data_IF_685869409076
#
_entry.id   IF_685869409076
#
_cell.length_a   1.000
_cell.length_b   1.000
_cell.length_c   1.000
_cell.angle_alpha   90.00
_cell.angle_beta   90.00
_cell.angle_gamma   90.00
#
_symmetry.space_group_name_H-M   'P 1'
#
loop_
_entity.id
_entity.type
_entity.pdbx_description
1 polymer ?
#
# COMPACT_ATOMS: atom_id res chain seq x y z
N UNK A 1 25.10 -18.18 -5.02
CA UNK A 1 23.74 -17.85 -4.73
C UNK A 1 23.66 -16.84 -3.89
N UNK A 2 24.07 -15.43 -4.51
CA UNK A 2 23.70 -14.10 -3.56
C UNK A 2 22.26 -13.89 -3.15
N UNK A 3 22.45 -13.21 -1.46
CA UNK A 3 21.38 -12.99 -0.85
C UNK A 3 20.70 -12.03 -1.35
N UNK A 4 19.82 -11.62 -1.90
CA UNK A 4 18.92 -10.42 -2.46
C UNK A 4 18.99 -9.37 -1.54
N UNK A 5 19.64 -8.23 -1.25
CA UNK A 5 19.41 -7.33 -0.74
C UNK A 5 18.03 -6.63 -0.67
N UNK A 6 17.10 -6.71 -0.96
CA UNK A 6 15.89 -6.58 -0.75
C UNK A 6 14.67 -7.51 -0.41
N UNK A 7 14.31 -8.06 -0.40
CA UNK A 7 13.58 -9.37 -0.34
C UNK A 7 13.13 -9.25 1.13
N UNK A 8 11.86 -8.93 1.08
CA UNK A 8 11.33 -9.24 2.58
C UNK A 8 9.93 -10.11 3.11
N UNK A 9 10.60 -10.39 4.62
CA UNK A 9 9.45 -11.59 4.86
C UNK A 9 8.16 -10.97 4.92
N UNK A 10 6.64 -11.45 4.67
CA UNK A 10 5.31 -11.22 5.39
C UNK A 10 5.53 -10.37 6.55
N UNK A 11 5.78 -10.43 7.78
CA UNK A 11 6.21 -9.78 8.90
C UNK A 11 6.95 -8.40 8.57
N UNK A 12 7.86 -8.37 7.97
CA UNK A 12 9.13 -6.98 7.35
C UNK A 12 7.93 -6.15 6.72
N UNK A 13 6.99 -7.03 5.60
CA UNK A 13 6.28 -6.05 5.13
C UNK A 13 5.04 -5.60 5.91
N UNK A 14 4.67 -6.00 6.52
CA UNK A 14 3.64 -5.65 7.87
C UNK A 14 4.00 -4.44 8.55
N UNK A 15 5.22 -4.44 8.74
CA UNK A 15 6.21 -3.49 10.01
C UNK A 15 6.40 -2.51 9.26
N UNK A 16 6.31 -2.36 7.87
CA UNK A 16 7.17 -1.53 7.26
C UNK A 16 6.06 -0.62 6.71
N UNK A 17 4.87 -1.09 6.58
CA UNK A 17 3.43 -0.23 5.80
C UNK A 17 2.62 0.10 7.56
N UNK A 18 3.65 -0.09 8.92
CA UNK A 18 2.70 0.41 10.02
C UNK A 18 1.23 -0.28 10.55
N UNK A 19 1.43 -1.36 10.00
CA UNK A 19 0.06 -2.53 10.39
C UNK A 19 0.31 -3.85 10.65
N UNK A 20 -0.36 -4.41 11.65
CA UNK A 20 -0.66 -5.72 12.26
C UNK A 20 -0.34 -7.07 11.40
N UNK A 21 0.28 -7.60 11.51
CA UNK A 21 0.63 -8.82 10.59
C UNK A 21 -0.56 -9.34 10.16
N UNK A 22 -1.93 -9.73 10.76
CA UNK A 22 -3.08 -9.82 10.54
C UNK A 22 -3.62 -9.51 9.10
N UNK A 23 -3.16 -7.99 8.84
CA UNK A 23 -3.45 -7.86 7.72
C UNK A 23 -2.79 -8.27 6.16
N UNK A 24 -1.51 -8.11 6.58
CA UNK A 24 -0.37 -8.89 5.68
C UNK A 24 -0.58 -10.49 5.11
N UNK A 25 -1.13 -11.19 6.40
CA UNK A 25 -1.80 -12.27 6.34
C UNK A 25 -3.29 -12.05 5.65
N UNK A 26 -4.04 -11.69 5.14
CA UNK A 26 -5.08 -11.54 4.61
C UNK A 26 -4.85 -10.91 3.16
N UNK A 27 -3.61 -10.12 3.08
CA UNK A 27 -3.69 -9.72 1.97
C UNK A 27 -3.04 -10.83 0.94
N UNK A 28 -2.36 -11.57 2.07
CA UNK A 28 -2.30 -12.62 0.95
C UNK A 28 -3.04 -14.07 0.54
N UNK A 29 -3.96 -14.00 1.18
CA UNK A 29 -4.79 -14.98 1.31
C UNK A 29 -6.01 -14.42 0.13
N UNK A 30 -5.82 -13.00 -0.19
CA UNK A 30 -6.65 -12.41 -0.94
C UNK A 30 -6.12 -12.37 -2.34
N UNK A 31 -4.49 -12.83 -2.59
CA UNK A 31 -3.99 -12.48 -3.63
C UNK A 31 -3.57 -10.92 -3.75
N UNK A 32 -3.33 -9.97 -2.84
CA UNK A 32 -2.83 -9.03 -3.03
C UNK A 32 -1.10 -8.94 -2.43
N UNK A 33 -0.74 -9.83 -1.48
CA UNK A 33 0.51 -9.92 -0.99
C UNK A 33 1.62 -11.71 -2.31
N UNK A 34 2.12 -11.09 -3.08
CA UNK A 34 3.12 -12.13 -3.61
C UNK A 34 4.07 -12.67 -3.34
N UNK A 35 4.80 -13.72 -3.09
CA UNK A 35 6.11 -13.78 -2.89
C UNK A 35 6.72 -14.27 -4.06
N UNK A 36 8.33 -13.50 -3.88
CA UNK A 36 9.12 -13.00 -3.22
C UNK A 36 8.43 -11.14 -2.75
N UNK A 37 8.52 -10.75 -1.34
CA UNK A 37 8.16 -9.70 -1.27
C UNK A 37 9.08 -8.61 -1.56
N UNK A 38 9.02 -6.95 -2.05
CA UNK A 38 9.91 -6.10 -2.08
C UNK A 38 8.77 -4.55 -1.57
N UNK A 39 9.78 -3.50 -1.52
CA UNK A 39 9.24 -2.42 -1.37
C UNK A 39 7.74 -2.27 -1.53
N UNK A 40 7.49 -2.26 -3.09
CA UNK A 40 6.34 -2.27 -3.45
C UNK A 40 5.25 -2.82 -3.17
N UNK A 41 5.26 -3.92 -1.96
CA UNK A 41 4.56 -5.05 -1.48
C UNK A 41 3.97 -4.13 0.08
N UNK A 42 4.85 -3.01 0.70
CA UNK A 42 4.48 -2.08 1.67
C UNK A 42 3.39 -1.29 1.47
N UNK A 43 3.16 -0.49 0.38
CA UNK A 43 2.77 0.33 -0.16
C UNK A 43 1.50 -0.10 -0.49
N UNK A 44 1.43 -1.21 -1.52
CA UNK A 44 0.03 -2.42 -1.45
C UNK A 44 -0.58 -2.42 -0.35
N UNK A 45 0.22 -2.73 0.59
CA UNK A 45 -0.24 -3.42 2.02
C UNK A 45 -0.98 -2.25 2.75
N UNK A 46 0.03 -0.99 2.74
CA UNK A 46 -0.87 0.18 3.05
C UNK A 46 -2.58 0.39 2.11
N UNK A 47 -2.63 0.57 1.07
CA UNK A 47 -3.78 0.79 0.63
C UNK A 47 -4.75 -0.10 0.33
N UNK A 48 -4.40 -1.66 0.48
CA UNK A 48 -5.35 -2.48 0.60
C UNK A 48 -5.74 -2.53 2.06
N UNK A 49 -5.11 -2.12 2.96
CA UNK A 49 -5.49 -1.87 4.65
C UNK A 49 -6.81 -1.04 4.30
N UNK A 50 -6.35 0.07 3.64
CA UNK A 50 -7.25 1.28 3.81
C UNK A 50 -8.70 1.13 2.89
N UNK A 51 -8.14 0.70 1.54
CA UNK A 51 -9.39 0.34 0.78
C UNK A 51 -10.23 -0.75 1.33
N UNK A 52 -9.58 -1.79 2.11
CA UNK A 52 -10.90 -3.04 2.71
C UNK A 52 -11.66 -2.22 3.32
N UNK A 53 -11.75 -1.44 3.73
CA UNK A 53 -12.11 -0.40 5.13
C UNK A 53 -13.49 0.29 4.70
N UNK A 54 -13.40 1.00 3.50
CA UNK A 54 -14.11 1.58 2.51
C UNK A 54 -15.72 0.83 2.58
N UNK A 55 -16.74 1.28 2.37
CA UNK A 55 -17.91 1.38 2.03
C UNK A 55 -18.58 2.52 1.17
N UNK A 56 -18.91 2.17 -0.21
CA UNK A 56 -19.47 3.03 -0.77
C UNK A 56 -21.28 3.13 -0.34
N UNK A 57 -21.72 4.51 -0.01
CA UNK A 57 -23.35 4.22 0.41
C UNK A 57 -24.10 3.79 -0.41
N UNK A 58 -25.29 3.04 0.09
CA UNK A 58 -26.06 1.87 -1.27
C UNK A 58 -25.16 0.41 -1.56
N UNK A 59 -24.22 0.40 -1.06
CA UNK A 59 -23.77 -1.07 -1.35
C UNK A 59 -23.73 -1.63 0.05
N UNK A 60 -24.56 -2.53 0.28
CA UNK A 60 -24.96 -3.64 0.74
C UNK A 60 -23.58 -4.85 0.93
N UNK A 61 -22.73 -4.38 1.99
CA UNK A 61 -21.63 -5.89 2.24
C UNK A 61 -22.18 -7.08 3.29
N UNK A 62 -22.63 -8.14 2.49
CA UNK A 62 -23.06 -9.29 3.63
C UNK A 62 -22.19 -9.32 4.38
N UNK A 63 -22.80 -9.83 5.67
CA UNK A 63 -21.95 -10.27 6.80
C UNK A 63 -21.03 -11.28 6.65
N UNK A 64 -21.70 -12.28 6.22
CA UNK A 64 -21.47 -14.12 6.45
C UNK A 64 -20.20 -14.18 5.02
N UNK A 65 -20.75 -13.51 4.19
CA UNK A 65 -19.91 -14.26 2.61
C UNK A 65 -18.34 -13.57 3.00
N UNK A 66 -17.25 -14.41 2.18
CA UNK A 66 -16.01 -14.48 2.13
C UNK A 66 -15.60 -13.19 1.42
N UNK A 67 -15.06 -12.09 2.05
CA UNK A 67 -15.00 -10.58 1.25
C UNK A 67 -14.06 -10.67 0.17
N UNK A 68 -14.24 -11.08 -1.09
CA UNK A 68 -13.59 -11.00 -2.27
C UNK A 68 -13.36 -9.55 -2.65
N UNK A 69 -11.61 -8.93 -2.75
CA UNK A 69 -12.20 -7.72 -3.82
C UNK A 69 -12.56 -7.21 -4.85
N UNK A 70 -12.87 -6.18 -4.34
CA UNK A 70 -13.43 -5.82 -5.47
C UNK A 70 -12.91 -5.10 -6.34
N UNK A 71 -12.99 -4.65 -7.45
CA UNK A 71 -12.38 -4.22 -8.91
C UNK A 71 -11.57 -3.68 -8.58
N UNK A 72 -12.31 -2.19 -8.01
CA UNK A 72 -12.06 -0.97 -7.90
C UNK A 72 -10.73 -1.40 -7.00
N UNK A 73 -10.76 -1.72 -5.72
CA UNK A 73 -9.91 -2.13 -4.66
C UNK A 73 -8.99 -3.08 -5.40
N UNK A 74 -9.03 -3.47 -6.17
CA UNK A 74 -7.75 -4.39 -6.64
C UNK A 74 -6.91 -3.34 -7.81
N UNK A 75 -7.54 -2.44 -8.71
CA UNK A 75 -7.20 -1.47 -8.99
C UNK A 75 -6.52 -0.12 -8.46
N UNK A 76 -6.81 -0.18 -7.12
CA UNK A 76 -6.06 1.01 -6.44
C UNK A 76 -4.76 0.40 -6.10
N UNK A 77 -5.23 -1.17 -5.39
CA UNK A 77 -3.62 -1.73 -4.97
C UNK A 77 -2.75 -1.37 -5.98
N UNK A 78 -3.08 -1.79 -6.79
CA UNK A 78 -1.92 -1.91 -8.21
C UNK A 78 -1.77 -0.66 -9.27
N UNK A 79 -2.57 0.14 -8.81
CA UNK A 79 -2.14 1.61 -9.20
C UNK A 79 -0.85 2.22 -8.52
N UNK A 80 -1.15 1.77 -7.07
CA UNK A 80 -0.09 1.88 -5.35
C UNK A 80 1.14 1.19 -6.05
N UNK A 81 1.42 -0.36 -6.77
CA UNK A 81 2.30 -0.80 -7.02
C UNK A 81 2.79 0.00 -7.77
N UNK A 82 2.18 1.08 -9.19
CA UNK A 82 2.65 1.37 -10.28
C UNK A 82 3.64 2.08 -9.93
N UNK A 83 2.90 3.13 -8.73
CA UNK A 83 3.41 4.31 -8.19
C UNK A 83 4.97 4.31 -7.21
N UNK A 84 5.33 3.05 -7.30
CA UNK A 84 6.77 2.86 -6.51
C UNK A 84 7.49 2.68 -7.63
N UNK A 85 7.58 1.97 -8.91
CA UNK A 85 7.56 1.66 -9.81
C UNK A 85 8.30 3.22 -10.93
N UNK A 86 7.13 3.76 -10.94
CA UNK A 86 7.23 5.06 -11.77
C UNK A 86 8.17 5.98 -10.75
N UNK A 87 9.11 6.63 -12.07
CA UNK A 87 10.40 7.37 -11.89
C UNK A 87 9.80 8.86 -11.54
N UNK A 88 8.25 8.65 -12.16
CA UNK A 88 7.53 10.52 -12.03
C UNK A 88 6.74 10.68 -10.67
N UNK A 89 6.69 9.26 -9.92
CA UNK A 89 6.37 9.63 -8.82
C UNK A 89 7.13 10.82 -8.05
N UNK A 90 6.30 11.71 -6.90
CA UNK A 90 6.78 12.56 -6.15
C UNK A 90 5.94 12.23 -4.88
N UNK A 91 6.26 12.73 -4.12
CA UNK A 91 5.76 13.09 -3.01
C UNK A 91 4.25 14.05 -2.94
N UNK A 92 4.03 14.30 -4.27
CA UNK A 92 2.80 15.20 -4.48
C UNK A 92 1.95 13.80 -4.78
N UNK A 93 2.53 13.01 -5.48
CA UNK A 93 1.72 12.20 -6.56
C UNK A 93 0.47 11.47 -5.46
N UNK A 94 -0.98 10.99 -5.85
CA UNK A 94 -2.05 10.90 -5.26
C UNK A 94 -2.71 10.05 -5.98
N UNK A 95 -3.07 8.85 -5.54
CA UNK A 95 -4.22 8.03 -5.80
C UNK A 95 -5.92 8.41 -5.34
N UNK A 96 -6.47 8.87 -6.59
CA UNK A 96 -7.76 9.20 -6.55
C UNK A 96 -9.05 8.09 -6.58
N UNK A 97 -9.59 7.53 -5.49
CA UNK A 97 -10.62 6.54 -5.42
C UNK A 97 -12.16 6.75 -5.70
N UNK A 98 -12.51 6.86 -6.87
CA UNK A 98 -14.05 6.97 -6.88
C UNK A 98 -14.98 5.28 -6.64
N UNK A 99 -16.22 5.71 -6.56
CA UNK A 99 -16.44 3.90 -6.81
C UNK A 99 -16.66 3.28 -7.90
N UNK A 100 -16.51 3.60 -9.12
CA UNK A 100 -15.94 3.14 -9.74
C UNK A 100 -14.82 2.61 -10.86
N UNK A 101 -14.49 3.65 -9.99
CA UNK A 101 -12.61 4.08 -10.84
C UNK A 101 -11.11 4.50 -10.02
N UNK A 102 -10.25 3.97 -10.32
CA UNK A 102 -9.10 4.85 -9.43
C UNK A 102 -7.89 5.52 -10.62
N UNK A 103 -8.09 6.70 -10.33
CA UNK A 103 -7.09 7.41 -11.24
C UNK A 103 -5.88 8.14 -10.10
N UNK A 104 -4.13 7.46 -10.76
CA UNK A 104 -2.81 8.25 -10.49
C UNK A 104 -2.82 9.27 -10.92
N UNK A 105 -2.64 10.36 -9.51
CA UNK A 105 -2.38 11.98 -10.49
C UNK A 105 -0.97 12.46 -9.68
N UNK A 106 0.14 12.90 -10.90
CA UNK A 106 1.18 13.33 -9.57
C UNK A 106 1.98 14.63 -9.47
N UNK A 107 1.35 15.40 -10.82
CA UNK A 107 1.60 16.87 -10.15
C UNK A 107 0.18 17.73 -9.58
N UNK A 108 0.71 19.01 -8.57
CA UNK A 108 -0.68 19.74 -8.39
C UNK A 108 -1.49 20.21 -9.13
N UNK A 109 -1.27 20.52 -11.37
CA UNK A 109 -2.06 21.07 -11.59
C UNK A 109 -2.64 20.23 -12.06
N UNK A 110 -2.29 18.88 -12.08
CA UNK A 110 -3.06 17.76 -12.91
C UNK A 110 -4.00 17.22 -11.58
N UNK A 111 -3.72 17.53 -10.36
CA UNK A 111 -5.13 17.45 -9.19
C UNK A 111 -6.28 18.58 -9.23
N UNK A 112 -5.59 19.51 -9.75
CA UNK A 112 -6.44 20.83 -9.25
C UNK A 112 -7.63 20.25 -10.80
N UNK A 113 -6.98 20.02 -12.14
CA UNK A 113 -8.18 19.86 -13.24
C UNK A 113 -8.41 18.51 -12.51
N UNK A 114 -7.98 17.35 -12.13
CA UNK A 114 -8.79 15.95 -12.09
C UNK A 114 -9.74 16.66 -10.68
N UNK A 115 -10.12 17.61 -10.01
CA UNK A 115 -10.89 18.00 -9.20
C UNK A 115 -12.17 19.09 -9.82
N UNK A 116 -11.77 19.37 -10.57
CA UNK A 116 -12.51 20.44 -11.78
C UNK A 116 -13.43 19.30 -12.45
N UNK A 117 -12.62 18.33 -13.37
CA UNK A 117 -13.04 17.64 -14.41
C UNK A 117 -13.98 16.81 -13.84
N UNK A 118 -13.44 16.03 -12.91
CA UNK A 118 -14.11 15.01 -13.03
C UNK A 118 -14.57 14.34 -11.38
N UNK A 119 -14.77 15.17 -10.56
CA UNK A 119 -15.19 14.95 -9.33
C UNK A 119 -16.73 15.51 -9.54
N UNK A 120 -16.82 16.64 -10.04
CA UNK A 120 -18.22 17.34 -10.14
C UNK A 120 -19.47 16.49 -8.68
N UNK A 121 -19.24 16.47 -7.88
CA UNK A 121 -20.28 16.60 -6.51
C UNK A 121 -19.89 14.78 -6.21
N UNK A 122 -19.08 14.28 -6.93
CA UNK A 122 -19.18 12.67 -6.77
C UNK A 122 -18.34 12.40 -5.56
N UNK A 123 -18.41 11.23 -4.99
CA UNK A 123 -17.90 10.64 -3.27
C UNK A 123 -16.46 10.66 -4.29
N UNK A 124 -15.11 11.36 -3.70
CA UNK A 124 -13.62 10.43 -3.61
C UNK A 124 -12.77 10.18 -2.53
N UNK A 125 -11.87 9.30 -2.59
CA UNK A 125 -11.04 9.16 -1.68
C UNK A 125 -9.62 9.79 -2.18
N UNK A 126 -8.91 10.04 -1.22
CA UNK A 126 -7.98 10.93 -1.51
C UNK A 126 -6.49 10.33 -0.58
N UNK A 127 -5.88 9.03 -1.63
CA UNK A 127 -4.61 8.47 -0.62
C UNK A 127 -3.57 9.26 -1.01
N UNK A 128 -3.20 9.21 -0.39
CA UNK A 128 -1.70 9.98 -0.19
C UNK A 128 -0.13 9.20 -1.04
N UNK A 129 -0.30 8.28 -1.82
CA UNK A 129 0.78 6.87 -2.20
C UNK A 129 1.98 7.81 -2.72
N UNK A 130 2.21 9.18 -3.04
CA UNK A 130 3.30 9.87 -2.92
C UNK A 130 4.50 9.80 -1.83
N UNK A 131 3.47 10.25 -1.10
CA UNK A 131 4.25 10.22 0.19
C UNK A 131 4.60 8.73 1.15
N UNK A 132 3.85 7.98 1.05
CA UNK A 132 4.38 6.84 1.42
C UNK A 132 5.28 6.14 0.37
N UNK A 133 5.46 6.52 -0.39
CA UNK A 133 6.75 6.39 -1.90
C UNK A 133 7.75 6.74 -1.29
N UNK A 134 7.54 7.76 -0.77
CA UNK A 134 8.65 8.99 -0.57
C UNK A 134 9.44 8.82 1.25
N UNK A 135 8.33 7.80 1.53
CA UNK A 135 8.82 7.40 3.37
C UNK A 135 9.43 5.86 3.23
N UNK A 136 9.43 5.22 2.17
CA UNK A 136 9.79 3.85 1.88
C UNK A 136 11.21 3.44 2.55
N UNK A 137 12.11 4.44 2.12
CA UNK A 137 13.68 4.32 1.90
C UNK A 137 14.36 4.25 3.73
N UNK A 138 13.33 5.00 4.57
CA UNK A 138 13.59 5.26 6.17
C UNK A 138 12.49 4.10 6.55
N UNK A 139 11.09 3.59 6.11
CA UNK A 139 10.92 2.50 6.76
C UNK A 139 12.11 1.10 6.88
N UNK A 140 12.43 1.12 5.40
CA UNK A 140 13.33 0.06 5.25
C UNK A 140 14.65 -0.22 5.94
N UNK A 141 15.26 1.10 6.09
CA UNK A 141 16.26 1.62 6.62
C UNK A 141 15.85 1.06 8.48
N UNK A 142 15.06 1.58 8.72
CA UNK A 142 14.45 1.20 10.37
C UNK A 142 14.23 -0.54 10.57
N UNK A 143 13.99 -1.16 9.44
CA UNK A 143 13.61 -2.65 9.42
C UNK A 143 15.28 -3.37 9.85
N UNK A 144 16.21 -2.90 9.16
CA UNK A 144 17.44 -3.27 9.19
C UNK A 144 18.47 -3.09 10.58
N UNK A 145 18.03 -1.85 11.19
CA UNK A 145 18.25 -1.59 12.26
C UNK A 145 18.00 -2.58 13.26
N UNK A 146 16.72 -2.89 13.52
CA UNK A 146 15.70 -3.78 14.38
C UNK A 146 16.59 -5.56 14.50
N UNK A 147 16.90 -5.33 12.96
CA UNK A 147 17.37 -6.72 12.43
C UNK A 147 18.76 -6.68 13.61
N UNK A 148 19.46 -5.84 13.27
CA UNK A 148 20.56 -5.78 13.89
C UNK A 148 20.74 -5.75 15.27
N UNK A 149 20.38 -4.80 16.05
CA UNK A 149 19.66 -5.04 17.63
C UNK A 149 19.37 -6.44 18.11
N UNK A 150 18.77 -6.91 17.66
CA UNK A 150 18.04 -8.21 18.20
C UNK A 150 19.07 -9.59 17.62
N UNK A 151 20.26 -9.30 16.98
CA UNK A 151 21.24 -10.27 16.50
C UNK A 151 22.36 -10.25 18.17
N UNK A 152 22.89 -8.77 18.34
CA UNK A 152 23.57 -8.36 19.28
C UNK A 152 23.54 -8.65 20.61
N UNK A 153 22.04 -8.87 21.08
CA UNK A 153 21.33 -9.21 22.34
C UNK A 153 21.68 -10.99 22.19
N UNK A 154 20.92 -11.75 21.46
CA UNK A 154 21.53 -12.88 21.43
C UNK A 154 22.69 -13.09 21.70
N UNK A 155 23.86 -12.72 20.99
CA UNK A 155 25.14 -13.09 21.11
C UNK A 155 25.59 -13.12 22.77
N UNK A 156 24.76 -11.31 23.51
CA UNK A 156 25.58 -11.57 24.65
C UNK A 156 24.78 -12.13 25.83
N UNK A 157 23.77 -13.21 25.62
CA UNK A 157 23.24 -13.72 26.26
C UNK A 157 23.77 -15.85 25.91
N UNK A 158 24.64 -15.34 25.38
CA UNK A 158 25.26 -17.35 25.47
C UNK A 158 26.82 -17.06 25.73
#
# INVERSE_FOLDING_TARGET
>A
MSLNHGQLSTSAVATAAGLSESWAWKARDQGVLHEPHFEDSVVALRVYAFVSQIVWPGTRRPRSARQDLELWQSSAVEAARQAVSDSKTTPQTVLWVLEDSVHLVTTPGERAAFDLEQLEGRVAIRIPVGLWVAELPDAMASLKTRRRRSSTKAATAA
#
